data_IF_796266838331
#
_entry.id   IF_796266838331
#
_cell.length_a   1.000
_cell.length_b   1.000
_cell.length_c   1.000
_cell.angle_alpha   90.00
_cell.angle_beta   90.00
_cell.angle_gamma   90.00
#
_symmetry.space_group_name_H-M   'P 1'
#
loop_
_entity.id
_entity.type
_entity.pdbx_description
1 polymer ?
#
# COMPACT_ATOMS: atom_id res chain seq x y z
N UNK A 1 28.63 35.13 -28.06
CA UNK A 1 29.29 34.86 -27.32
C UNK A 1 29.89 33.32 -27.83
N UNK A 2 31.40 33.56 -27.86
CA UNK A 2 32.12 32.51 -28.59
C UNK A 2 31.99 31.30 -27.51
N UNK A 3 32.13 29.59 -28.37
CA UNK A 3 31.45 28.72 -27.57
C UNK A 3 32.72 28.03 -27.48
N UNK A 4 33.85 28.60 -27.52
CA UNK A 4 35.08 27.39 -27.29
C UNK A 4 35.66 27.85 -26.01
N UNK A 5 35.26 28.91 -25.52
CA UNK A 5 36.06 29.36 -24.07
C UNK A 5 36.14 28.21 -23.06
N UNK A 6 37.20 27.33 -23.28
CA UNK A 6 37.06 26.31 -21.55
C UNK A 6 37.46 26.52 -20.76
N UNK A 7 38.44 27.35 -20.62
CA UNK A 7 39.43 27.72 -19.43
C UNK A 7 37.82 29.39 -18.63
N UNK A 8 37.42 29.84 -19.42
CA UNK A 8 36.05 30.43 -19.05
C UNK A 8 35.17 30.01 -18.37
N UNK A 9 35.07 28.61 -18.88
CA UNK A 9 33.72 27.67 -18.39
C UNK A 9 34.23 26.83 -17.31
N UNK A 10 35.24 26.63 -16.99
CA UNK A 10 35.80 26.18 -15.80
C UNK A 10 36.15 27.00 -14.80
N UNK A 11 36.40 28.44 -15.30
CA UNK A 11 36.58 29.12 -14.14
C UNK A 11 35.41 29.75 -13.40
N UNK A 12 33.81 29.69 -14.80
CA UNK A 12 32.67 30.14 -13.68
C UNK A 12 32.15 28.64 -13.25
N UNK A 13 32.48 27.31 -13.62
CA UNK A 13 32.14 26.34 -12.93
C UNK A 13 32.90 26.00 -11.34
N UNK A 14 34.28 26.60 -11.09
CA UNK A 14 34.98 26.65 -10.10
C UNK A 14 33.93 27.83 -9.06
N UNK A 15 33.61 28.88 -9.74
CA UNK A 15 33.08 30.06 -9.02
C UNK A 15 31.69 29.37 -8.63
N UNK A 16 31.03 28.99 -9.60
CA UNK A 16 29.84 28.61 -8.87
C UNK A 16 29.73 27.67 -7.88
N UNK A 17 30.75 26.66 -8.00
CA UNK A 17 30.87 25.44 -7.40
C UNK A 17 31.18 25.81 -5.80
N UNK A 18 32.13 26.95 -5.46
CA UNK A 18 32.77 27.55 -4.48
C UNK A 18 31.41 28.27 -3.38
N UNK A 19 30.37 28.53 -4.63
CA UNK A 19 28.88 28.99 -4.15
C UNK A 19 27.69 28.52 -3.50
N UNK A 20 27.67 26.99 -4.10
CA UNK A 20 27.19 26.11 -4.21
C UNK A 20 27.35 25.37 -3.15
N UNK A 21 26.42 26.33 -1.46
CA UNK A 21 26.18 25.65 -0.30
C UNK A 21 24.81 25.36 0.02
N UNK A 22 24.28 24.86 0.88
CA UNK A 22 23.18 24.28 1.91
C UNK A 22 21.98 25.46 1.39
N UNK A 23 22.63 26.84 1.67
CA UNK A 23 21.95 28.12 1.49
C UNK A 23 21.68 28.65 0.22
N UNK A 24 22.45 28.42 -0.25
CA UNK A 24 22.09 28.48 -1.82
C UNK A 24 21.18 27.52 -2.25
N UNK A 25 21.09 26.66 -2.20
CA UNK A 25 20.17 25.53 -2.06
C UNK A 25 18.69 25.71 -1.59
N UNK A 26 18.87 26.45 -0.39
CA UNK A 26 17.65 26.63 0.21
C UNK A 26 16.99 27.64 -0.09
N UNK A 27 17.59 29.17 -0.33
CA UNK A 27 17.25 30.37 -1.34
C UNK A 27 16.81 30.19 -2.38
N UNK A 28 17.86 29.29 -3.52
CA UNK A 28 17.05 29.13 -4.68
C UNK A 28 15.23 28.26 -4.75
N UNK A 29 15.31 27.41 -3.59
CA UNK A 29 13.78 26.57 -3.35
C UNK A 29 13.18 27.56 -2.92
N UNK A 30 12.97 28.59 -1.95
CA UNK A 30 12.33 29.42 -0.91
C UNK A 30 12.07 30.17 -2.29
N UNK A 31 12.42 30.80 -3.21
CA UNK A 31 12.03 31.46 -4.29
C UNK A 31 10.80 30.89 -5.58
N UNK A 32 10.95 29.39 -5.11
CA UNK A 32 10.04 28.56 -5.99
C UNK A 32 8.58 28.66 -5.38
N UNK A 33 7.39 29.23 -5.68
CA UNK A 33 6.29 28.86 -5.75
C UNK A 33 5.64 27.59 -5.62
N UNK A 34 6.58 26.83 -6.63
CA UNK A 34 6.08 25.02 -6.90
C UNK A 34 6.02 24.26 -5.43
N UNK A 35 5.37 24.21 -4.78
CA UNK A 35 5.14 22.90 -4.12
C UNK A 35 5.67 21.77 -4.74
N UNK A 36 6.85 21.50 -3.72
CA UNK A 36 8.58 20.33 -4.24
C UNK A 36 7.08 18.84 -4.86
N UNK A 37 6.94 18.67 -6.12
CA UNK A 37 6.50 17.09 -6.49
C UNK A 37 7.60 16.30 -6.19
N UNK A 38 6.94 15.79 -5.45
CA UNK A 38 8.18 14.10 -5.51
C UNK A 38 8.47 13.65 -6.82
N UNK A 39 9.72 13.28 -6.88
CA UNK A 39 9.92 12.54 -8.10
C UNK A 39 9.55 11.11 -7.47
N UNK A 40 9.60 10.32 -8.41
CA UNK A 40 9.55 8.73 -8.29
C UNK A 40 10.82 7.95 -7.18
N UNK A 41 12.05 8.57 -7.93
CA UNK A 41 12.88 8.15 -7.01
C UNK A 41 12.89 8.33 -5.20
N UNK A 42 12.46 10.17 -4.78
CA UNK A 42 12.59 10.43 -3.76
C UNK A 42 10.92 10.00 -3.36
N UNK A 43 9.90 9.75 -3.72
CA UNK A 43 8.65 8.85 -3.52
C UNK A 43 9.26 7.68 -2.76
N UNK A 44 9.77 6.85 -3.49
CA UNK A 44 10.30 5.45 -3.15
C UNK A 44 11.23 5.74 -2.01
N UNK A 45 11.89 6.66 -1.54
CA UNK A 45 13.25 6.43 -0.72
C UNK A 45 11.89 7.13 0.40
N UNK A 46 11.39 8.01 0.49
CA UNK A 46 10.40 8.23 1.81
C UNK A 46 10.16 7.49 2.15
N UNK A 47 8.57 6.24 1.06
CA UNK A 47 8.53 5.09 1.16
C UNK A 47 8.90 4.17 2.39
N UNK A 48 10.17 4.00 1.77
CA UNK A 48 10.76 2.69 2.36
C UNK A 48 11.38 3.65 3.99
N UNK A 49 11.61 4.64 4.00
CA UNK A 49 12.00 5.39 4.94
C UNK A 49 10.89 4.60 6.39
N UNK A 50 9.38 5.26 5.77
CA UNK A 50 8.09 5.18 6.62
C UNK A 50 7.78 4.14 7.35
N UNK A 51 8.72 3.43 6.25
CA UNK A 51 8.65 1.74 6.27
C UNK A 51 9.56 1.08 7.81
N UNK A 52 10.46 1.26 7.56
CA UNK A 52 11.59 1.60 8.34
C UNK A 52 11.45 2.10 9.98
N UNK A 53 10.75 3.47 10.02
CA UNK A 53 10.65 4.10 10.94
C UNK A 53 9.36 3.18 11.71
N UNK A 54 8.71 2.36 11.19
CA UNK A 54 7.23 2.21 11.50
C UNK A 54 7.65 0.32 11.82
N UNK A 55 8.48 -0.24 11.61
CA UNK A 55 9.13 -1.41 12.13
C UNK A 55 8.18 -2.44 12.10
N UNK A 56 6.77 -2.82 11.25
CA UNK A 56 6.08 -3.66 10.95
C UNK A 56 6.27 -4.61 10.94
N UNK A 57 5.34 -5.74 12.25
CA UNK A 57 5.64 -7.29 11.13
C UNK A 57 4.65 -7.34 10.54
N UNK A 58 4.83 -8.15 9.42
CA UNK A 58 4.27 -8.25 8.17
C UNK A 58 4.14 -10.01 8.29
N UNK A 59 2.96 -10.53 8.05
CA UNK A 59 2.76 -11.81 7.56
C UNK A 59 2.79 -11.89 5.69
N UNK A 60 2.96 -13.18 5.55
CA UNK A 60 3.16 -13.88 4.36
C UNK A 60 2.65 -15.04 3.94
N UNK A 61 1.57 -15.23 3.50
CA UNK A 61 0.72 -16.54 3.41
C UNK A 61 1.45 -17.23 2.63
N UNK A 62 2.10 -17.08 1.51
CA UNK A 62 2.57 -17.93 0.90
C UNK A 62 3.93 -17.85 1.18
N UNK A 63 4.13 -18.40 1.85
CA UNK A 63 5.76 -18.40 2.95
C UNK A 63 6.67 -19.42 1.86
N UNK A 64 6.43 -20.20 1.39
CA UNK A 64 7.19 -20.82 0.70
C UNK A 64 7.06 -20.64 -0.76
N UNK A 65 6.56 -19.31 -1.16
CA UNK A 65 6.77 -19.32 -2.99
C UNK A 65 8.04 -17.86 -3.40
N UNK A 66 9.24 -18.38 -3.94
CA UNK A 66 10.14 -18.28 -4.52
C UNK A 66 10.88 -16.76 -4.22
N UNK A 67 9.33 -15.54 -5.06
CA UNK A 67 9.67 -14.79 -4.98
C UNK A 67 9.26 -13.67 -3.51
N UNK A 68 8.20 -14.30 -2.80
CA UNK A 68 7.97 -14.07 -1.58
C UNK A 68 8.85 -14.02 -0.69
N UNK A 69 9.92 -15.47 -0.86
CA UNK A 69 10.95 -15.30 0.00
C UNK A 69 12.05 -14.40 -0.35
N UNK A 70 12.51 -14.56 -1.89
CA UNK A 70 13.25 -13.05 -1.84
C UNK A 70 12.97 -11.89 -1.29
N UNK A 71 11.76 -11.58 -1.80
CA UNK A 71 11.28 -10.45 -1.00
C UNK A 71 11.44 -10.31 0.92
N UNK A 72 10.82 -10.93 1.35
CA UNK A 72 11.21 -11.36 2.87
C UNK A 72 13.28 -11.31 3.43
N UNK A 73 13.37 -12.05 2.72
CA UNK A 73 15.32 -11.47 2.63
C UNK A 73 15.55 -10.06 2.54
N UNK A 74 15.21 -9.47 1.24
CA UNK A 74 15.58 -8.14 1.11
C UNK A 74 14.87 -7.00 2.03
N UNK A 75 13.93 -7.52 1.99
CA UNK A 75 12.96 -6.36 3.44
C UNK A 75 13.56 -6.33 4.76
N UNK A 76 14.29 -7.74 5.14
CA UNK A 76 14.98 -8.02 6.33
C UNK A 76 15.77 -7.19 6.47
N UNK A 77 16.80 -7.78 5.34
CA UNK A 77 17.90 -7.29 5.30
C UNK A 77 18.09 -5.64 5.22
N UNK A 78 16.69 -5.30 4.38
CA UNK A 78 16.89 -3.65 4.27
C UNK A 78 16.30 -2.94 5.85
N UNK A 79 15.52 -3.75 6.83
CA UNK A 79 15.17 -3.30 7.78
C UNK A 79 14.10 -2.64 7.44
N UNK A 80 12.52 -2.80 6.40
CA UNK A 80 11.71 -2.68 6.10
C UNK A 80 10.57 -3.37 6.74
N UNK A 81 10.67 -4.08 7.34
CA UNK A 81 9.59 -5.18 7.59
C UNK A 81 10.09 -5.90 8.79
N UNK A 82 9.53 -6.86 9.59
CA UNK A 82 9.78 -8.07 10.13
C UNK A 82 8.88 -8.78 9.48
N UNK A 83 9.46 -10.16 8.84
CA UNK A 83 8.06 -10.63 8.12
C UNK A 83 8.23 -12.17 8.45
N UNK A 84 6.73 -12.57 8.69
CA UNK A 84 6.39 -13.93 8.98
C UNK A 84 6.28 -14.80 7.85
N UNK A 85 6.77 -15.86 7.31
CA UNK A 85 6.32 -16.56 6.67
C UNK A 85 5.74 -17.64 6.99
N UNK A 86 4.65 -18.09 6.44
CA UNK A 86 3.76 -18.89 6.78
C UNK A 86 3.93 -20.37 5.86
N UNK A 87 4.28 -21.17 6.17
CA UNK A 87 4.75 -22.76 5.48
C UNK A 87 5.48 -23.46 6.18
N UNK A 88 5.50 -24.60 5.93
CA UNK A 88 6.52 -25.87 6.09
C UNK A 88 8.11 -25.08 5.82
N UNK A 89 8.72 -25.02 7.33
CA UNK A 89 9.65 -24.61 7.30
C UNK A 89 10.98 -25.65 6.70
N UNK A 90 10.79 -26.87 6.25
CA UNK A 90 11.72 -27.19 5.67
C UNK A 90 11.39 -27.01 4.03
N UNK A 91 10.18 -26.87 3.93
CA UNK A 91 9.82 -26.21 2.19
C UNK A 91 10.30 -25.14 1.79
N UNK A 92 10.26 -24.18 2.73
CA UNK A 92 11.39 -22.28 2.79
C UNK A 92 12.28 -22.63 2.87
N UNK A 93 12.93 -23.87 3.86
CA UNK A 93 14.42 -24.02 3.66
C UNK A 93 14.76 -23.81 2.09
N UNK A 94 13.92 -25.23 2.19
CA UNK A 94 14.83 -25.99 0.38
C UNK A 94 14.60 -25.04 -0.95
N UNK A 95 13.25 -24.30 -0.89
CA UNK A 95 12.96 -23.11 -1.66
C UNK A 95 14.24 -21.72 -1.79
N UNK A 96 14.73 -21.40 0.23
CA UNK A 96 15.86 -20.50 -0.14
C UNK A 96 16.85 -20.73 -0.78
N UNK A 97 17.56 -21.98 -0.56
CA UNK A 97 18.66 -22.84 -0.95
C UNK A 97 18.65 -22.98 -2.60
N UNK A 98 17.79 -23.26 -2.94
CA UNK A 98 17.78 -23.54 -4.74
C UNK A 98 17.51 -21.90 -5.33
N UNK A 99 17.21 -20.69 -4.53
CA UNK A 99 17.18 -19.05 -4.85
C UNK A 99 18.64 -18.72 -4.72
N UNK A 100 19.36 -19.70 -3.84
CA UNK A 100 20.71 -18.89 -3.74
C UNK A 100 20.80 -17.64 -2.50
N UNK A 101 19.78 -17.37 -1.79
CA UNK A 101 19.55 -16.24 -0.40
C UNK A 101 19.21 -17.06 0.66
N UNK A 102 20.06 -16.48 1.66
CA UNK A 102 20.43 -16.89 2.73
C UNK A 102 19.09 -16.04 4.10
N UNK A 103 18.12 -17.09 4.64
CA UNK A 103 17.44 -16.78 6.04
C UNK A 103 17.77 -16.20 6.74
N UNK A 104 18.19 -14.43 6.97
CA UNK A 104 18.62 -14.18 7.86
C UNK A 104 17.92 -13.17 9.35
N UNK A 105 18.48 -12.68 10.17
CA UNK A 105 17.37 -11.80 11.14
C UNK A 105 16.40 -10.81 10.63
N UNK A 106 15.31 -11.08 11.63
CA UNK A 106 14.05 -10.21 10.76
C UNK A 106 13.23 -11.34 9.52
N UNK A 107 13.65 -12.16 9.99
CA UNK A 107 12.33 -13.25 8.75
C UNK A 107 12.29 -14.49 10.29
N UNK A 108 10.67 -14.96 10.48
CA UNK A 108 10.29 -15.79 10.98
C UNK A 108 9.33 -16.40 10.83
N UNK A 109 9.65 -17.75 10.18
CA UNK A 109 9.28 -19.31 9.66
C UNK A 109 7.74 -19.35 10.68
N UNK A 110 6.69 -19.49 10.61
CA UNK A 110 5.32 -20.00 11.20
C UNK A 110 4.94 -21.52 10.56
N UNK A 111 5.37 -22.62 10.82
CA UNK A 111 4.71 -23.78 10.53
C UNK A 111 2.88 -23.54 10.67
N UNK A 112 1.75 -23.73 9.16
CA UNK A 112 0.15 -23.20 9.96
C UNK A 112 0.05 -24.26 10.84
N UNK A 113 0.02 -26.09 10.22
CA UNK A 113 -0.12 -27.07 11.34
C UNK A 113 0.21 -26.74 12.72
N UNK A 114 0.99 -26.22 13.11
CA UNK A 114 1.46 -25.99 14.71
C UNK A 114 0.47 -24.83 15.14
N UNK A 115 -0.16 -24.06 14.24
CA UNK A 115 -0.73 -22.84 15.03
C UNK A 115 -2.34 -22.58 14.72
N UNK A 116 -2.95 -23.56 13.21
CA UNK A 116 -3.53 -23.02 13.38
C UNK A 116 -4.90 -23.34 14.36
N UNK A 117 -4.69 -24.55 15.46
CA UNK A 117 -6.24 -25.05 16.18
C UNK A 117 -6.38 -23.40 17.29
N UNK A 118 -5.40 -22.96 17.47
CA UNK A 118 -5.44 -21.70 18.21
C UNK A 118 -6.62 -20.48 17.71
N UNK A 119 -6.79 -20.67 16.76
CA UNK A 119 -7.56 -19.99 15.79
C UNK A 119 -8.86 -19.89 16.12
N UNK A 120 -9.40 -21.44 15.65
CA UNK A 120 -10.57 -22.30 15.83
C UNK A 120 -11.57 -21.36 15.97
N UNK A 121 -11.53 -21.52 17.71
CA UNK A 121 -12.48 -20.75 18.74
C UNK A 121 -12.76 -19.11 18.48
N UNK A 122 -12.22 -18.55 17.79
CA UNK A 122 -12.05 -17.16 17.57
C UNK A 122 -12.68 -16.62 16.65
N UNK A 123 -12.39 -17.46 15.68
CA UNK A 123 -13.04 -17.99 14.47
C UNK A 123 -14.33 -18.00 14.33
N UNK A 124 -14.69 -18.96 14.87
CA UNK A 124 -16.44 -19.59 15.49
C UNK A 124 -16.93 -18.63 15.73
N UNK A 125 -17.05 -17.92 17.16
CA UNK A 125 -17.08 -16.57 17.69
C UNK A 125 -17.69 -15.78 16.75
N UNK A 126 -16.64 -15.29 15.77
CA UNK A 126 -16.46 -13.99 14.87
C UNK A 126 -17.63 -14.19 13.96
N UNK A 127 -17.81 -14.99 13.25
CA UNK A 127 -19.11 -15.68 12.34
C UNK A 127 -19.34 -16.32 12.88
N UNK A 128 -20.16 -16.78 13.97
CA UNK A 128 -21.53 -17.51 14.73
C UNK A 128 -22.72 -16.76 14.11
N UNK A 129 -22.77 -15.64 13.56
CA UNK A 129 -23.61 -15.57 12.91
C UNK A 129 -24.17 -15.92 11.43
N UNK A 130 -22.95 -16.78 10.87
CA UNK A 130 -23.42 -16.71 9.60
C UNK A 130 -23.30 -18.45 10.09
N UNK A 131 -23.27 -19.03 10.76
CA UNK A 131 -23.42 -20.69 10.96
C UNK A 131 -22.05 -21.02 10.89
N UNK A 132 -20.81 -20.52 11.42
CA UNK A 132 -19.70 -21.07 11.63
C UNK A 132 -19.48 -22.50 12.75
N UNK A 133 -19.40 -23.34 12.12
CA UNK A 133 -18.49 -24.45 13.40
C UNK A 133 -17.31 -25.06 13.50
N UNK A 134 -16.88 -25.54 14.65
CA UNK A 134 -15.66 -25.91 14.69
C UNK A 134 -15.31 -26.24 13.32
N UNK A 135 -15.62 -27.36 12.98
CA UNK A 135 -15.40 -28.14 11.81
C UNK A 135 -15.40 -27.94 10.64
N UNK A 136 -15.76 -26.66 10.26
CA UNK A 136 -15.69 -25.33 9.28
C UNK A 136 -14.82 -24.42 9.51
N UNK A 137 -14.55 -24.39 10.39
CA UNK A 137 -13.39 -23.19 10.75
C UNK A 137 -11.92 -23.62 10.75
N UNK A 138 -11.71 -25.04 10.94
CA UNK A 138 -11.05 -25.97 10.75
C UNK A 138 -10.07 -25.58 9.22
N UNK A 139 -11.17 -26.31 8.52
CA UNK A 139 -11.07 -26.27 7.59
C UNK A 139 -10.40 -24.86 6.71
N UNK A 140 -11.02 -24.24 6.98
CA UNK A 140 -11.03 -22.51 6.55
C UNK A 140 -9.59 -22.03 6.99
N UNK A 141 -9.02 -22.53 8.09
CA UNK A 141 -7.87 -22.39 8.25
C UNK A 141 -6.61 -23.24 8.21
N UNK A 142 -6.47 -24.19 7.22
CA UNK A 142 -6.02 -24.54 6.15
C UNK A 142 -5.44 -23.41 5.24
N UNK A 143 -6.16 -22.85 4.76
CA UNK A 143 -6.16 -21.32 4.05
C UNK A 143 -5.15 -20.45 5.00
N UNK A 144 -3.83 -20.41 4.30
CA UNK A 144 -2.97 -19.38 4.96
C UNK A 144 -3.13 -17.71 5.13
N UNK A 145 -3.90 -18.09 4.48
CA UNK A 145 -4.82 -16.43 4.30
C UNK A 145 -5.67 -16.27 5.44
N UNK A 146 -6.00 -16.74 5.30
CA UNK A 146 -7.33 -16.93 6.37
C UNK A 146 -6.43 -17.02 7.76
N UNK A 147 -5.50 -17.95 7.99
CA UNK A 147 -5.05 -18.11 9.08
C UNK A 147 -4.18 -16.60 8.82
N UNK A 148 -3.69 -16.31 8.25
CA UNK A 148 -2.62 -14.82 8.69
C UNK A 148 -3.29 -13.81 8.70
N UNK A 149 -5.12 -13.76 8.32
CA UNK A 149 -6.16 -12.76 8.33
C UNK A 149 -6.49 -13.12 10.38
N UNK A 150 -6.30 -14.21 10.45
CA UNK A 150 -6.78 -14.07 12.10
C UNK A 150 -5.57 -14.26 13.17
N UNK A 151 -4.22 -13.86 12.41
CA UNK A 151 -3.22 -13.89 13.04
C UNK A 151 -3.13 -12.00 12.97
N UNK A 152 -3.63 -11.03 12.06
CA UNK A 152 -3.82 -9.79 11.89
C UNK A 152 -5.22 -9.53 12.94
N UNK A 153 -6.26 -10.22 12.85
CA UNK A 153 -7.20 -9.80 14.00
C UNK A 153 -6.68 -10.04 15.44
N UNK A 154 -6.12 -10.94 15.72
CA UNK A 154 -5.36 -11.23 17.07
C UNK A 154 -4.37 -10.25 17.63
N UNK A 155 -3.54 -9.62 16.67
CA UNK A 155 -2.96 -8.56 16.69
C UNK A 155 -1.28 -8.55 16.73
N UNK A 156 -1.03 -10.15 16.49
CA UNK A 156 -0.14 -10.77 16.37
C UNK A 156 0.89 -10.26 15.49
N UNK A 157 0.81 -9.54 14.06
CA UNK A 157 1.20 -8.78 12.96
C UNK A 157 0.57 -7.93 12.78
N UNK A 158 0.96 -6.73 12.15
CA UNK A 158 0.60 -5.73 11.66
C UNK A 158 0.16 -5.04 10.80
N UNK A 159 0.47 -6.33 9.58
CA UNK A 159 -0.37 -6.00 7.96
C UNK A 159 0.16 -7.66 7.70
N UNK A 160 -0.74 -7.96 6.31
CA UNK A 160 -0.56 -9.02 5.57
C UNK A 160 -0.26 -8.87 3.88
N UNK A 161 0.55 -9.61 3.66
CA UNK A 161 1.08 -9.41 2.32
C UNK A 161 0.79 -10.76 1.37
N UNK A 162 0.04 -10.78 0.54
CA UNK A 162 -0.66 -12.03 -0.40
C UNK A 162 -0.95 -11.64 -2.04
N UNK A 163 -0.79 -12.88 -2.67
CA UNK A 163 -1.43 -12.36 -4.15
C UNK A 163 -0.35 -12.84 -5.73
N UNK A 164 0.78 -13.76 -4.74
CA UNK A 164 1.82 -14.30 -5.64
C UNK A 164 0.60 -15.54 -6.28
N UNK A 165 0.22 -16.15 -5.40
CA UNK A 165 -0.17 -17.23 -6.10
C UNK A 165 -1.45 -17.62 -5.77
N UNK A 166 -2.33 -16.60 -4.77
CA UNK A 166 -3.59 -16.48 -4.39
C UNK A 166 -4.47 -15.30 -5.45
N UNK A 167 -5.54 -15.72 -6.05
CA UNK A 167 -6.37 -14.64 -6.38
C UNK A 167 -6.42 -13.29 -5.84
N UNK A 168 -6.80 -12.02 -6.45
CA UNK A 168 -7.24 -11.15 -5.44
C UNK A 168 -8.51 -11.33 -4.63
N UNK A 169 -9.40 -11.59 -5.20
CA UNK A 169 -10.49 -12.32 -5.07
C UNK A 169 -10.47 -13.13 -3.45
N UNK A 170 -9.42 -14.14 -3.68
CA UNK A 170 -9.22 -15.23 -2.24
C UNK A 170 -8.37 -14.22 -0.97
N UNK A 171 -7.57 -13.29 -1.85
CA UNK A 171 -6.73 -12.11 -0.89
C UNK A 171 -7.87 -10.90 0.28
N UNK A 172 -8.76 -10.88 -0.80
CA UNK A 172 -9.50 -9.52 -0.03
C UNK A 172 -10.74 -10.12 0.58
N UNK A 173 -10.85 -11.50 0.23
CA UNK A 173 -12.11 -12.27 1.12
C UNK A 173 -12.26 -12.48 2.74
N UNK A 174 -11.21 -13.02 2.81
CA UNK A 174 -10.83 -13.36 4.88
C UNK A 174 -11.02 -11.78 5.44
N UNK A 175 -10.05 -11.04 5.18
CA UNK A 175 -9.76 -9.42 5.71
C UNK A 175 -11.67 -8.80 5.79
N UNK A 176 -12.00 -9.09 5.03
CA UNK A 176 -13.63 -8.51 4.37
C UNK A 176 -14.61 -9.12 5.63
N UNK A 177 -14.25 -10.51 6.13
CA UNK A 177 -14.97 -11.14 6.59
C UNK A 177 -15.29 -11.17 8.20
N UNK A 178 -13.52 -10.98 8.67
CA UNK A 178 -13.14 -11.22 10.07
C UNK A 178 -12.86 -9.75 10.17
N UNK A 179 -11.78 -8.81 9.41
CA UNK A 179 -11.81 -7.66 10.29
C UNK A 179 -12.36 -6.60 9.84
N UNK A 180 -13.08 -6.72 8.56
CA UNK A 180 -14.15 -5.65 7.97
C UNK A 180 -13.39 -4.31 7.85
N UNK A 181 -14.59 -3.74 7.62
CA UNK A 181 -14.27 -1.75 7.19
C UNK A 181 -14.01 -1.63 8.05
N UNK A 182 -13.21 0.09 8.03
CA UNK A 182 -13.20 1.05 9.40
C UNK A 182 -14.67 1.78 9.41
N UNK A 183 -14.77 2.12 10.80
CA UNK A 183 -15.92 2.71 10.78
C UNK A 183 -15.98 3.78 10.25
N UNK A 184 -17.48 4.01 9.40
CA UNK A 184 -17.64 4.72 8.63
C UNK A 184 -17.71 4.74 7.36
N UNK A 185 -17.03 3.79 6.67
CA UNK A 185 -16.89 2.79 5.54
C UNK A 185 -17.81 2.04 5.13
N UNK A 186 -18.16 2.05 3.89
CA UNK A 186 -19.18 0.87 3.39
C UNK A 186 -18.66 -0.15 3.06
N UNK A 187 -17.20 0.17 1.98
CA UNK A 187 -16.21 -0.54 1.18
C UNK A 187 -14.78 -0.15 1.37
N UNK A 188 -14.05 -1.11 0.62
CA UNK A 188 -13.06 -0.89 0.49
C UNK A 188 -12.74 -0.44 -1.34
N UNK A 189 -11.39 0.35 -1.23
CA UNK A 189 -11.32 0.62 -2.71
C UNK A 189 -9.69 0.35 -2.28
N UNK A 190 -9.07 0.34 -3.92
CA UNK A 190 -8.19 0.35 -4.09
C UNK A 190 -7.27 1.53 -4.85
N UNK A 191 -5.96 1.81 -4.14
CA UNK A 191 -4.51 2.69 -5.35
C UNK A 191 -4.11 2.43 -5.83
N UNK A 192 -3.87 3.14 -6.69
CA UNK A 192 -2.36 2.98 -7.22
C UNK A 192 -1.75 4.39 -7.50
N UNK A 193 -0.54 4.15 -7.17
CA UNK A 193 0.49 5.49 -7.00
C UNK A 193 1.27 5.49 -8.50
N UNK A 194 1.03 6.25 -9.35
CA UNK A 194 1.75 6.70 -10.86
C UNK A 194 2.24 7.49 -10.64
N UNK A 195 3.53 6.61 -10.65
CA UNK A 195 4.93 7.24 -10.89
C UNK A 195 5.41 7.83 -12.14
N UNK A 196 4.54 9.30 -12.41
CA UNK A 196 4.99 9.96 -13.55
C UNK A 196 6.79 10.53 -13.68
N UNK A 197 7.13 11.22 -14.44
CA UNK A 197 8.56 11.39 -14.57
C UNK A 197 9.11 12.87 -13.92
N UNK A 198 7.69 13.57 -13.45
CA UNK A 198 7.70 15.00 -13.14
C UNK A 198 6.96 14.75 -11.57
N UNK A 199 5.83 13.62 -11.34
CA UNK A 199 5.10 13.93 -10.32
C UNK A 199 4.58 12.51 -9.41
N UNK A 200 4.13 12.00 -8.66
CA UNK A 200 3.10 11.25 -7.74
C UNK A 200 1.82 11.19 -7.98
N UNK A 201 1.11 10.97 -8.55
CA UNK A 201 -0.71 10.71 -8.88
C UNK A 201 -0.69 9.61 -7.87
N UNK A 202 -2.26 9.59 -7.56
CA UNK A 202 -2.96 8.90 -7.33
C UNK A 202 -4.37 8.46 -8.00
N UNK A 203 -4.29 7.10 -8.28
CA UNK A 203 -5.58 6.64 -8.63
C UNK A 203 -6.79 5.79 -8.14
N UNK A 204 -7.86 6.06 -8.13
CA UNK A 204 -8.59 5.13 -7.28
C UNK A 204 -10.43 5.01 -7.61
N UNK A 205 -10.63 3.65 -7.46
CA UNK A 205 -10.83 2.78 -7.56
C UNK A 205 -10.58 2.31 -8.98
N UNK A 206 -9.12 1.26 -8.93
CA UNK A 206 -8.89 0.54 -10.46
C UNK A 206 -8.99 -1.23 -10.16
N UNK A 207 -9.31 -1.67 -8.89
CA UNK A 207 -9.33 -2.77 -9.15
C UNK A 207 -10.28 -3.66 -8.31
N UNK A 208 -11.06 -2.88 -7.43
CA UNK A 208 -12.30 -3.66 -6.20
C UNK A 208 -13.53 -3.42 -6.71
N UNK A 209 -14.08 -2.14 -6.60
CA UNK A 209 -15.50 -1.80 -7.51
C UNK A 209 -15.80 -1.44 -9.11
N UNK A 210 -16.29 -2.26 -9.39
CA UNK A 210 -16.38 -2.39 -11.00
C UNK A 210 -17.46 -1.45 -11.37
N UNK A 211 -18.38 -1.12 -10.35
CA UNK A 211 -19.55 -0.08 -11.03
C UNK A 211 -20.26 1.04 -9.94
N UNK A 212 -18.89 1.57 -8.94
CA UNK A 212 -19.35 2.16 -7.87
C UNK A 212 -20.84 2.95 -7.79
N UNK A 213 -21.68 3.01 -6.88
CA UNK A 213 -22.91 3.96 -6.52
C UNK A 213 -21.83 5.51 -6.74
N UNK A 214 -23.00 6.72 -6.71
CA UNK A 214 -22.64 7.88 -6.38
C UNK A 214 -21.67 8.39 -4.66
N UNK A 215 -22.61 7.10 -3.73
CA UNK A 215 -21.70 7.55 -2.26
C UNK A 215 -20.85 6.49 -2.09
N UNK A 216 -20.89 5.64 -2.76
CA UNK A 216 -19.40 4.81 -2.79
C UNK A 216 -17.98 5.25 -3.57
N UNK A 217 -18.28 6.30 -4.72
CA UNK A 217 -17.61 6.43 -5.52
C UNK A 217 -16.83 8.23 -4.95
N UNK A 218 -17.83 8.47 -3.60
CA UNK A 218 -17.44 9.96 -2.22
C UNK A 218 -16.61 9.48 -1.66
N UNK A 219 -16.78 8.01 -1.32
CA UNK A 219 -16.24 7.58 -0.29
C UNK A 219 -14.40 6.73 -0.46
N UNK A 220 -14.67 6.53 -2.31
CA UNK A 220 -13.25 6.25 -2.88
C UNK A 220 -12.17 7.41 -2.65
N UNK A 221 -13.17 8.51 -3.21
CA UNK A 221 -12.06 9.77 -3.30
C UNK A 221 -11.94 10.24 -2.17
N UNK A 222 -12.52 9.88 -0.91
CA UNK A 222 -12.25 10.28 0.30
C UNK A 222 -10.87 9.51 1.10
N UNK A 223 -11.07 8.38 1.07
CA UNK A 223 -10.53 7.06 1.13
C UNK A 223 -8.94 7.24 0.38
N UNK A 224 -8.87 7.68 -0.91
CA UNK A 224 -7.81 7.93 -1.69
C UNK A 224 -7.26 9.20 -1.23
N UNK A 225 -7.76 9.81 -0.72
CA UNK A 225 -7.26 11.51 -0.52
C UNK A 225 -6.52 11.34 1.05
N UNK A 226 -6.99 10.38 2.02
CA UNK A 226 -6.21 10.29 3.24
C UNK A 226 -5.39 9.23 3.17
N UNK A 227 -5.12 8.08 2.07
CA UNK A 227 -4.00 7.45 2.13
C UNK A 227 -2.77 8.14 1.10
N UNK A 228 -3.15 8.96 0.32
CA UNK A 228 -2.20 10.02 -0.40
C UNK A 228 -1.61 11.04 0.53
N UNK A 229 -2.30 11.41 1.76
CA UNK A 229 -2.14 12.26 2.69
C UNK A 229 -0.79 11.71 3.84
N UNK A 230 -1.12 10.00 4.14
CA UNK A 230 -0.52 9.15 4.84
C UNK A 230 0.85 8.96 4.38
N UNK A 231 0.83 9.31 2.88
CA UNK A 231 2.31 9.02 1.95
C UNK A 231 2.81 10.07 1.96
N UNK A 232 2.73 10.97 2.38
CA UNK A 232 3.00 12.94 2.29
C UNK A 232 2.61 13.32 1.03
N UNK A 233 1.34 12.92 0.32
CA UNK A 233 1.30 13.83 -0.60
C UNK A 233 0.06 14.60 -0.48
N UNK A 234 0.26 16.03 -0.97
CA UNK A 234 -1.05 16.77 -0.74
C UNK A 234 -2.38 16.47 -1.47
N UNK A 235 -3.44 15.83 -0.61
CA UNK A 235 -5.00 15.58 -1.90
C UNK A 235 -5.18 16.70 -2.64
N UNK A 236 -5.12 16.77 -3.61
CA UNK A 236 -6.27 17.57 -4.75
C UNK A 236 -6.75 16.53 -5.46
N UNK A 237 -7.92 16.23 -4.97
CA UNK A 237 -8.98 14.88 -5.91
C UNK A 237 -9.75 15.71 -7.07
N UNK A 238 -9.41 15.32 -8.17
CA UNK A 238 -10.41 15.15 -9.21
C UNK A 238 -11.23 13.99 -9.57
N UNK A 239 -12.54 14.16 -9.63
CA UNK A 239 -13.64 13.19 -9.90
C UNK A 239 -13.59 13.43 -11.66
N UNK A 240 -13.24 12.17 -12.15
CA UNK A 240 -13.35 11.79 -13.59
C UNK A 240 -14.64 11.43 -14.43
N UNK A 241 -15.20 12.20 -15.36
CA UNK A 241 -15.70 11.79 -16.38
C UNK A 241 -15.75 11.84 -17.40
N UNK A 242 -16.32 11.49 -18.68
CA UNK A 242 -16.39 11.83 -19.97
C UNK A 242 -17.05 13.40 -20.42
N UNK A 243 -17.32 14.17 -19.14
CA UNK A 243 -17.86 15.50 -19.35
C UNK A 243 -16.97 16.46 -18.00
N UNK A 244 -17.35 17.63 -18.72
CA UNK A 244 -16.36 18.75 -17.29
C UNK A 244 -17.33 19.66 -16.86
N UNK A 245 -17.66 19.76 -16.03
CA UNK A 245 -18.46 20.80 -15.09
C UNK A 245 -19.82 19.93 -15.11
N UNK A 246 -20.32 21.37 -15.53
CA UNK A 246 -21.60 21.02 -16.04
C UNK A 246 -22.29 21.20 -17.77
N UNK A 247 -21.40 21.05 -18.41
CA UNK A 247 -21.11 21.04 -20.31
C UNK A 247 -22.05 19.30 -20.39
N UNK A 248 -22.26 18.18 -20.13
CA UNK A 248 -22.75 17.19 -20.17
C UNK A 248 -23.65 16.85 -19.25
N UNK A 249 -24.66 15.88 -20.19
CA UNK A 249 -25.61 15.02 -18.80
C UNK A 249 -25.98 13.74 -19.37
N UNK A 250 -26.03 13.05 -18.66
CA UNK A 250 -26.41 11.30 -18.48
C UNK A 250 -26.22 10.83 -17.37
N UNK A 251 -26.34 9.37 -17.08
CA UNK A 251 -26.95 8.60 -15.61
C UNK A 251 -25.08 9.24 -14.90
N UNK A 252 -24.28 8.34 -15.77
CA UNK A 252 -22.33 8.70 -15.55
C UNK A 252 -21.74 10.07 -14.81
N UNK A 253 -22.84 10.82 -15.74
CA UNK A 253 -22.13 12.42 -15.48
C UNK A 253 -22.76 12.78 -13.87
N UNK A 254 -23.94 12.53 -13.83
CA UNK A 254 -24.85 12.97 -13.23
C UNK A 254 -24.62 12.05 -11.53
N UNK A 255 -23.98 10.88 -11.94
CA UNK A 255 -23.06 10.06 -10.75
C UNK A 255 -22.03 10.92 -10.33
N UNK A 256 -21.14 11.08 -10.87
CA UNK A 256 -19.77 12.21 -10.73
C UNK A 256 -20.38 13.24 -10.03
N UNK A 257 -21.08 14.20 -10.50
CA UNK A 257 -21.57 15.15 -9.92
C UNK A 257 -21.87 15.37 -8.44
N UNK A 258 -23.37 13.97 -8.44
CA UNK A 258 -23.53 13.56 -6.74
C UNK A 258 -22.71 13.18 -6.23
N UNK A 259 -21.43 12.57 -6.69
CA UNK A 259 -20.01 11.70 -5.65
C UNK A 259 -19.93 12.92 -5.23
N UNK A 260 -19.03 14.17 -6.36
CA UNK A 260 -18.39 15.16 -6.00
C UNK A 260 -19.09 16.20 -4.80
N UNK A 261 -20.48 16.25 -5.24
CA UNK A 261 -21.02 16.73 -4.08
C UNK A 261 -21.27 16.50 -2.65
N UNK A 262 -21.59 14.86 -2.33
CA UNK A 262 -21.34 13.98 -1.14
C UNK A 262 -19.69 14.20 -1.11
N UNK A 263 -18.48 14.19 -1.29
CA UNK A 263 -17.68 14.47 -1.17
C UNK A 263 -17.12 15.46 -0.19
N UNK A 264 -17.76 16.42 -0.89
CA UNK A 264 -17.41 17.56 -0.39
C UNK A 264 -17.90 18.11 0.63
N UNK A 265 -19.49 17.65 1.42
CA UNK A 265 -20.10 17.89 2.53
C UNK A 265 -19.65 17.45 3.40
N UNK A 266 -19.24 15.72 3.34
CA UNK A 266 -18.39 14.90 4.37
C UNK A 266 -16.98 15.91 4.59
N UNK A 267 -16.32 16.46 3.85
CA UNK A 267 -14.59 17.50 4.70
C UNK A 267 -15.36 18.75 4.78
N UNK A 268 -16.07 19.11 4.67
CA UNK A 268 -16.91 20.62 4.80
C UNK A 268 -17.41 20.22 6.53
N UNK A 269 -17.12 19.48 7.30
CA UNK A 269 -17.98 19.12 8.25
C UNK A 269 -16.47 17.76 9.36
N UNK A 270 -15.13 18.56 8.33
CA UNK A 270 -13.80 18.13 9.56
C UNK A 270 -12.72 19.57 10.05
#
# INVERSE_FOLDING_TARGET
MPVDDKERIENIKQYISQHFNADFINNLVADSSRLPRLSPPAFRFQLTELARAAKKRIVLPEGDEPRTIKAAVLCAERGIAECVLLADPASVQRVAEAQGVKLGKGITIINPADVRENYVDRLVELRKAKGMTETAAREQLEDTVVLGTMMLEANEVDGLVSGAVHTTANTIRPPMQIIKTAPGSSIVSSIFFMLLPDQVLVYGDCAVNPDPTAEQLAEIAIQSADSAKAFGIDPKVAMISYSTGTSGSGADVEKVKEATRIAKEKRLIY
#
